data_IF_065615074388
#
_entry.id   IF_065615074388
#
_cell.length_a   1.000
_cell.length_b   1.000
_cell.length_c   1.000
_cell.angle_alpha   90.00
_cell.angle_beta   90.00
_cell.angle_gamma   90.00
#
_symmetry.space_group_name_H-M   'P 1'
#
loop_
_entity.id
_entity.type
_entity.pdbx_description
1 polymer ?
#
# COMPACT_ATOMS: atom_id res chain seq x y z
N UNK A 1 -8.27 -26.02 26.19
CA UNK A 1 -7.67 -27.51 25.74
C UNK A 1 -6.59 -27.38 24.88
N UNK A 2 -5.89 -28.05 24.78
CA UNK A 2 -4.18 -27.95 23.40
C UNK A 2 -5.28 -28.51 22.15
N UNK A 3 -5.49 -27.56 21.42
CA UNK A 3 -5.65 -28.38 20.02
C UNK A 3 -4.80 -28.08 19.27
N UNK A 4 -3.99 -28.90 18.82
CA UNK A 4 -3.00 -29.06 18.22
C UNK A 4 -3.70 -29.29 16.82
N UNK A 5 -3.13 -28.66 15.75
CA UNK A 5 -3.62 -28.56 14.35
C UNK A 5 -2.84 -29.70 13.48
N UNK A 6 -4.18 -30.61 13.44
CA UNK A 6 -4.76 -31.64 12.50
C UNK A 6 -4.05 -31.31 10.99
N UNK A 7 -2.86 -31.59 10.64
CA UNK A 7 -2.65 -31.49 9.17
C UNK A 7 -3.24 -32.37 7.94
N UNK A 8 -4.36 -31.67 7.61
CA UNK A 8 -5.12 -32.00 6.58
C UNK A 8 -4.19 -32.05 5.32
N UNK A 9 -4.20 -32.52 4.41
CA UNK A 9 -3.73 -33.14 2.95
C UNK A 9 -4.55 -32.95 1.83
N UNK A 10 -5.15 -32.03 1.18
CA UNK A 10 -5.95 -31.64 0.06
C UNK A 10 -4.82 -31.61 -1.25
N UNK A 11 -4.99 -32.50 -2.42
CA UNK A 11 -4.96 -32.54 -4.03
C UNK A 11 -3.41 -31.73 -3.73
N UNK A 12 -2.48 -32.34 -3.04
CA UNK A 12 -0.78 -31.63 -2.65
C UNK A 12 -0.61 -30.75 -2.18
N UNK A 13 -1.65 -30.27 -1.17
CA UNK A 13 -0.68 -29.07 -0.97
C UNK A 13 -1.80 -29.60 0.90
N UNK A 14 -0.65 -28.49 1.85
CA UNK A 14 -1.58 -28.44 3.13
C UNK A 14 -2.26 -27.54 3.21
N UNK A 15 -3.50 -28.01 4.13
CA UNK A 15 -4.65 -27.02 3.92
C UNK A 15 -5.22 -27.01 5.38
N UNK A 16 -5.55 -25.85 6.05
CA UNK A 16 -6.95 -26.14 7.30
C UNK A 16 -8.09 -25.51 7.01
N UNK A 17 -8.93 -25.59 7.82
CA UNK A 17 -10.25 -25.63 7.47
C UNK A 17 -10.75 -23.96 8.19
N UNK A 18 -11.68 -23.46 7.98
CA UNK A 18 -11.93 -22.21 8.75
C UNK A 18 -11.62 -21.97 10.49
N UNK A 19 -12.34 -23.17 10.86
CA UNK A 19 -12.02 -23.61 11.99
C UNK A 19 -10.89 -23.56 12.54
N UNK A 20 -9.57 -24.25 12.37
CA UNK A 20 -8.05 -24.18 12.50
C UNK A 20 -8.23 -22.71 12.10
N UNK A 21 -8.13 -22.29 11.42
CA UNK A 21 -8.12 -20.52 11.12
C UNK A 21 -8.29 -19.86 12.16
N UNK A 22 -9.50 -19.88 12.42
CA UNK A 22 -10.31 -19.47 13.45
C UNK A 22 -9.38 -19.51 15.17
N UNK A 23 -9.04 -20.56 15.63
CA UNK A 23 -8.49 -20.95 16.28
C UNK A 23 -7.14 -20.39 16.53
N UNK A 24 -6.39 -20.54 15.21
CA UNK A 24 -4.55 -19.80 15.21
C UNK A 24 -4.90 -18.57 15.12
N UNK A 25 -5.62 -17.47 14.79
CA UNK A 25 -5.74 -16.60 14.78
C UNK A 25 -6.02 -15.77 16.04
N UNK A 26 -7.10 -16.55 17.18
CA UNK A 26 -8.02 -16.86 18.36
C UNK A 26 -8.92 -16.11 17.88
N UNK A 27 -9.71 -16.03 16.27
CA UNK A 27 -10.82 -14.93 15.99
C UNK A 27 -11.63 -16.24 16.13
N UNK A 28 -13.28 -15.43 15.83
CA UNK A 28 -14.42 -16.20 15.28
C UNK A 28 -14.34 -16.73 14.01
N UNK A 29 -15.00 -18.03 14.02
CA UNK A 29 -15.02 -18.68 12.58
C UNK A 29 -16.03 -17.67 11.62
N UNK A 30 -16.98 -16.99 12.36
CA UNK A 30 -17.34 -15.71 11.74
C UNK A 30 -16.69 -14.81 10.84
N UNK A 31 -15.74 -14.40 12.01
CA UNK A 31 -14.97 -13.10 11.34
C UNK A 31 -14.17 -13.63 9.88
N UNK A 32 -13.22 -15.13 10.08
CA UNK A 32 -12.94 -15.17 9.23
C UNK A 32 -13.55 -15.30 8.04
N UNK A 33 -15.14 -15.84 7.87
CA UNK A 33 -15.77 -15.71 6.82
C UNK A 33 -16.65 -15.17 6.42
N UNK A 34 -16.58 -13.61 7.39
CA UNK A 34 -17.01 -12.39 6.91
C UNK A 34 -16.11 -11.73 5.83
N UNK A 35 -14.88 -11.72 6.82
CA UNK A 35 -13.82 -11.00 6.17
C UNK A 35 -13.53 -11.06 4.32
N UNK A 36 -13.48 -12.85 4.26
CA UNK A 36 -13.54 -13.67 3.11
C UNK A 36 -14.52 -13.20 2.36
N UNK A 37 -15.57 -13.22 3.03
CA UNK A 37 -16.68 -12.80 1.66
C UNK A 37 -16.76 -11.39 1.21
N UNK A 38 -16.49 -10.65 2.18
CA UNK A 38 -16.06 -9.04 2.03
C UNK A 38 -14.98 -8.46 1.09
N UNK A 39 -14.30 -9.84 0.42
CA UNK A 39 -12.91 -9.97 0.12
C UNK A 39 -12.94 -10.93 -1.12
N UNK A 40 -13.68 -11.18 -1.50
CA UNK A 40 -14.01 -12.24 -2.47
C UNK A 40 -13.20 -12.41 -3.60
N UNK A 41 -13.20 -11.31 -4.16
CA UNK A 41 -12.67 -10.55 -5.60
C UNK A 41 -11.16 -11.03 -5.21
N UNK A 42 -10.61 -11.10 -4.41
CA UNK A 42 -8.84 -10.92 -3.95
C UNK A 42 -8.42 -12.51 -3.80
N UNK A 43 -9.27 -13.37 -4.05
CA UNK A 43 -9.34 -14.80 -3.24
C UNK A 43 -10.09 -15.85 -4.57
N UNK A 44 -8.68 -16.61 -5.14
CA UNK A 44 -8.91 -17.66 -6.40
C UNK A 44 -8.73 -19.04 -5.89
N UNK A 45 -10.22 -19.73 -6.31
CA UNK A 45 -10.25 -20.94 -5.87
C UNK A 45 -8.81 -22.18 -6.71
N UNK A 46 -8.43 -22.97 -6.20
CA UNK A 46 -7.22 -23.50 -6.37
C UNK A 46 -6.26 -23.01 -6.36
N UNK A 47 -6.23 -21.69 -5.58
CA UNK A 47 -4.92 -21.37 -5.27
C UNK A 47 -4.08 -20.86 -4.19
N UNK A 48 -5.70 -20.32 -3.37
CA UNK A 48 -6.00 -19.45 -1.94
C UNK A 48 -6.82 -20.80 -1.16
N UNK A 49 -8.26 -20.92 -1.88
CA UNK A 49 -8.40 -22.36 -1.14
C UNK A 49 -9.34 -23.25 -1.95
N UNK A 50 -9.69 -24.27 -1.44
CA UNK A 50 -10.34 -25.24 -2.38
C UNK A 50 -12.23 -25.02 -1.62
N UNK A 51 -13.10 -24.90 -2.37
CA UNK A 51 -14.69 -24.98 -2.06
C UNK A 51 -14.82 -27.12 -2.05
N UNK A 52 -15.15 -27.69 -1.02
CA UNK A 52 -15.90 -29.00 -0.29
C UNK A 52 -16.98 -28.85 -0.78
N UNK A 53 -17.89 -29.44 -1.43
CA UNK A 53 -19.55 -29.33 -2.21
C UNK A 53 -20.04 -30.88 -2.05
N UNK A 54 -21.07 -30.88 -2.06
CA UNK A 54 -21.49 -32.71 -2.70
C UNK A 54 -21.25 -33.86 -2.08
N UNK A 55 -20.76 -34.59 -3.09
CA UNK A 55 -19.73 -35.73 -3.02
C UNK A 55 -18.45 -35.55 -2.70
N UNK A 56 -18.01 -34.41 -2.72
CA UNK A 56 -16.32 -34.48 -2.48
C UNK A 56 -16.49 -34.24 -0.63
N UNK A 57 -17.40 -33.47 -0.74
CA UNK A 57 -18.18 -32.80 0.99
C UNK A 57 -18.48 -34.17 1.36
N UNK A 58 -18.90 -35.07 1.25
CA UNK A 58 -19.50 -36.68 1.67
C UNK A 58 -17.89 -37.67 1.86
N UNK A 59 -17.20 -37.22 0.70
CA UNK A 59 -16.29 -38.30 1.08
C UNK A 59 -14.93 -37.85 2.38
N UNK A 60 -14.76 -36.35 2.20
CA UNK A 60 -13.94 -35.49 3.08
C UNK A 60 -14.29 -35.87 4.53
N UNK A 61 -15.68 -35.55 4.74
CA UNK A 61 -16.51 -36.40 6.21
C UNK A 61 -16.14 -37.46 6.51
N UNK A 62 -16.28 -38.84 5.56
CA UNK A 62 -16.12 -40.09 6.34
C UNK A 62 -14.45 -39.87 6.31
N UNK A 63 -13.84 -39.31 5.90
CA UNK A 63 -12.17 -40.46 5.57
C UNK A 63 -11.67 -39.24 7.20
N UNK A 64 -11.88 -38.21 7.78
CA UNK A 64 -11.34 -37.53 8.61
C UNK A 64 -12.50 -37.69 10.20
N UNK A 65 -13.28 -38.81 10.53
CA UNK A 65 -13.86 -39.10 11.63
C UNK A 65 -14.52 -37.73 11.80
N UNK A 66 -14.83 -36.51 11.61
CA UNK A 66 -15.27 -35.31 12.30
C UNK A 66 -16.11 -35.49 12.87
N UNK A 67 -16.29 -35.10 14.55
CA UNK A 67 -17.32 -34.77 15.05
C UNK A 67 -18.66 -34.46 14.96
N UNK A 68 -19.99 -34.73 15.27
CA UNK A 68 -20.94 -35.01 14.87
C UNK A 68 -21.69 -33.69 14.60
N UNK A 69 -21.02 -32.02 14.67
CA UNK A 69 -21.11 -31.22 14.34
C UNK A 69 -20.90 -31.35 13.18
N UNK A 70 -20.18 -31.57 12.54
CA UNK A 70 -19.72 -31.74 11.35
C UNK A 70 -20.92 -32.35 10.16
N UNK A 71 -21.86 -32.50 10.90
CA UNK A 71 -23.16 -33.60 9.89
C UNK A 71 -23.96 -32.33 9.02
N UNK A 72 -24.00 -31.58 9.53
CA UNK A 72 -24.83 -30.34 9.17
C UNK A 72 -24.36 -28.95 8.04
N UNK A 73 -22.93 -29.11 8.11
CA UNK A 73 -22.49 -28.68 6.49
C UNK A 73 -22.24 -29.18 5.38
N UNK A 74 -23.34 -27.64 4.41
CA UNK A 74 -23.25 -28.22 3.00
C UNK A 74 -22.02 -27.88 2.43
N UNK A 75 -21.20 -26.85 2.93
CA UNK A 75 -20.05 -26.07 2.34
C UNK A 75 -18.75 -26.43 3.40
N UNK A 76 -17.38 -26.43 3.14
CA UNK A 76 -16.56 -26.26 3.62
C UNK A 76 -15.14 -25.81 3.28
N UNK A 77 -14.73 -24.60 3.14
CA UNK A 77 -13.62 -23.96 2.81
C UNK A 77 -12.38 -24.62 3.58
N UNK A 78 -11.49 -25.15 2.40
CA UNK A 78 -10.07 -25.60 3.09
C UNK A 78 -9.22 -24.67 2.24
N UNK A 79 -8.29 -24.24 3.15
CA UNK A 79 -6.90 -22.93 2.95
C UNK A 79 -5.87 -23.74 2.67
N UNK A 80 -5.29 -23.08 1.88
CA UNK A 80 -3.82 -23.11 1.24
C UNK A 80 -2.95 -22.17 2.30
N UNK A 81 -2.44 -22.41 2.43
CA UNK A 81 -1.09 -21.46 2.56
C UNK A 81 -1.14 -19.90 2.53
N UNK A 82 -1.38 -19.72 1.12
CA UNK A 82 -1.71 -18.57 0.75
C UNK A 82 -3.00 -17.90 0.87
N UNK A 83 -4.04 -18.82 1.00
CA UNK A 83 -5.74 -18.24 1.83
C UNK A 83 -5.30 -17.89 3.03
N UNK A 84 -4.56 -18.71 3.95
CA UNK A 84 -4.11 -18.52 5.23
C UNK A 84 -3.68 -17.54 5.92
N UNK A 85 -2.71 -16.98 4.59
CA UNK A 85 -2.06 -15.34 3.94
C UNK A 85 -3.01 -14.08 4.28
N UNK A 86 -4.08 -14.23 3.63
CA UNK A 86 -4.61 -13.57 3.09
C UNK A 86 -5.84 -13.23 4.60
N UNK A 87 -6.54 -13.91 4.86
CA UNK A 87 -6.79 -13.81 5.90
C UNK A 87 -6.00 -13.33 6.74
N UNK A 88 -5.08 -13.63 7.41
CA UNK A 88 -4.20 -12.83 8.52
C UNK A 88 -3.90 -11.42 8.02
N UNK A 89 -3.49 -10.96 6.91
CA UNK A 89 -3.70 -9.73 6.12
C UNK A 89 -5.07 -8.96 6.88
N UNK A 90 -5.73 -9.92 6.29
CA UNK A 90 -7.50 -8.74 6.20
C UNK A 90 -8.10 -8.79 8.12
N UNK A 91 -7.32 -9.72 9.10
CA UNK A 91 -7.72 -9.40 10.51
C UNK A 91 -6.90 -8.37 11.34
N UNK A 92 -5.74 -7.78 10.71
CA UNK A 92 -4.95 -6.59 11.53
C UNK A 92 -4.53 -6.60 13.11
N UNK A 93 -4.65 -8.16 13.79
CA UNK A 93 -4.60 -7.93 15.23
C UNK A 93 -3.26 -8.53 15.36
N UNK A 94 -2.95 -8.87 16.43
CA UNK A 94 -1.44 -9.23 17.17
C UNK A 94 -1.78 -10.89 16.16
N UNK A 95 -2.18 -11.62 16.94
CA UNK A 95 -1.99 -12.51 16.62
C UNK A 95 -1.96 -12.98 14.76
N UNK A 96 -2.77 -12.28 14.04
CA UNK A 96 -2.22 -12.04 12.36
C UNK A 96 -0.77 -11.96 12.36
N UNK A 97 0.09 -11.63 13.41
CA UNK A 97 1.50 -11.70 13.03
C UNK A 97 1.84 -12.84 14.25
N UNK A 98 1.65 -13.58 14.62
CA UNK A 98 2.00 -14.72 14.99
C UNK A 98 1.46 -16.12 14.24
N UNK A 99 0.55 -15.80 13.38
CA UNK A 99 0.35 -16.94 12.40
C UNK A 99 0.61 -16.48 10.73
N UNK A 100 1.02 -15.36 10.51
CA UNK A 100 2.33 -14.87 9.66
C UNK A 100 3.48 -15.47 9.98
N UNK A 101 3.93 -15.94 11.20
CA UNK A 101 5.50 -16.30 11.21
C UNK A 101 5.66 -17.93 11.18
N UNK A 102 4.77 -18.64 11.18
CA UNK A 102 4.14 -19.58 11.10
C UNK A 102 4.02 -20.05 9.31
N UNK A 103 3.99 -18.88 8.82
CA UNK A 103 3.73 -18.89 7.28
C UNK A 103 4.55 -18.82 6.31
N UNK A 104 5.27 -17.46 7.08
CA UNK A 104 6.90 -17.22 6.10
C UNK A 104 7.48 -18.85 6.44
N UNK A 105 7.45 -19.20 7.51
CA UNK A 105 7.99 -20.56 7.53
C UNK A 105 7.82 -21.81 6.79
N UNK A 106 7.00 -22.39 6.27
CA UNK A 106 6.99 -23.74 5.13
C UNK A 106 7.26 -23.38 3.95
N UNK A 107 7.50 -22.38 3.45
CA UNK A 107 7.35 -21.53 2.33
C UNK A 107 8.94 -21.45 2.13
N UNK A 108 9.55 -21.29 3.23
CA UNK A 108 10.94 -21.07 2.46
C UNK A 108 11.99 -22.23 2.72
N UNK A 109 11.72 -22.91 3.61
CA UNK A 109 12.38 -24.38 3.73
C UNK A 109 12.59 -25.56 2.30
N UNK A 110 11.80 -24.96 1.82
CA UNK A 110 11.51 -25.83 0.22
C UNK A 110 12.06 -25.68 -0.68
N UNK A 111 12.77 -23.92 -0.71
CA UNK A 111 13.79 -23.72 -1.93
C UNK A 111 15.29 -23.65 -1.57
N UNK A 112 15.81 -23.51 -0.57
CA UNK A 112 17.20 -23.75 -0.48
C UNK A 112 17.66 -25.04 -0.43
N UNK A 113 16.93 -26.46 -0.41
CA UNK A 113 17.36 -27.56 0.17
C UNK A 113 17.40 -28.59 -1.43
N UNK A 114 17.82 -27.32 -2.23
CA UNK A 114 17.56 -27.86 -3.90
C UNK A 114 19.37 -28.06 -4.36
N UNK A 115 19.97 -26.80 -3.29
CA UNK A 115 21.40 -26.87 -4.07
C UNK A 115 22.16 -27.40 -2.83
N UNK A 116 23.35 -28.03 -3.11
CA UNK A 116 24.35 -29.27 -2.08
C UNK A 116 23.45 -30.23 -0.91
N UNK A 117 24.25 -31.11 -1.05
CA UNK A 117 23.56 -32.43 -0.65
C UNK A 117 23.98 -32.60 1.24
N UNK A 118 23.60 -32.43 1.99
CA UNK A 118 23.06 -32.56 3.19
C UNK A 118 21.23 -32.35 3.96
N UNK A 119 20.97 -33.15 4.33
CA UNK A 119 19.57 -32.71 4.90
C UNK A 119 20.13 -31.83 6.38
N UNK A 120 20.37 -30.32 6.13
CA UNK A 120 19.75 -29.30 7.22
C UNK A 120 18.32 -29.78 7.30
N UNK A 121 18.13 -29.94 8.22
CA UNK A 121 16.54 -29.17 8.89
C UNK A 121 16.03 -28.41 8.05
N UNK A 122 14.71 -28.68 7.66
CA UNK A 122 13.97 -27.58 6.94
C UNK A 122 13.59 -26.53 8.17
N UNK A 123 13.29 -27.07 9.35
CA UNK A 123 13.05 -26.23 10.27
C UNK A 123 14.21 -25.01 10.96
N UNK A 124 15.33 -25.48 10.15
CA UNK A 124 16.62 -24.78 11.12
C UNK A 124 16.98 -23.41 9.93
N UNK A 125 16.37 -23.66 8.88
CA UNK A 125 16.97 -22.79 7.53
C UNK A 125 15.46 -21.63 7.96
N UNK A 126 15.07 -21.95 7.91
CA UNK A 126 13.52 -21.61 9.02
C UNK A 126 13.61 -20.34 9.94
N UNK A 127 14.17 -21.25 10.87
CA UNK A 127 14.30 -19.76 12.45
C UNK A 127 15.23 -19.12 11.69
N UNK A 128 16.11 -18.86 10.71
CA UNK A 128 17.10 -17.67 10.31
C UNK A 128 16.01 -16.91 9.27
N UNK A 129 15.20 -17.53 8.58
CA UNK A 129 14.23 -16.57 7.91
C UNK A 129 13.22 -16.21 8.76
N UNK A 130 12.70 -16.66 9.53
CA UNK A 130 11.77 -15.98 10.80
C UNK A 130 12.63 -14.54 11.33
N UNK A 131 13.33 -14.94 11.84
CA UNK A 131 14.38 -13.87 12.87
C UNK A 131 14.15 -12.69 11.26
N UNK A 132 14.96 -12.81 10.44
CA UNK A 132 15.46 -12.03 9.67
C UNK A 132 13.55 -11.25 9.31
N UNK A 133 12.99 -11.93 8.98
CA UNK A 133 11.50 -10.76 9.16
C UNK A 133 10.95 -10.60 10.19
N UNK A 134 11.03 -11.12 11.09
CA UNK A 134 10.91 -10.48 12.74
C UNK A 134 11.79 -9.19 12.98
N UNK A 135 13.10 -9.23 12.64
CA UNK A 135 13.97 -8.23 12.59
C UNK A 135 13.63 -6.65 11.96
N UNK A 136 12.99 -7.16 10.50
CA UNK A 136 12.55 -6.47 9.44
C UNK A 136 11.20 -5.62 10.14
N UNK A 137 10.32 -6.81 10.80
CA UNK A 137 8.71 -6.34 11.12
C UNK A 137 8.83 -5.49 12.48
N UNK A 138 9.69 -6.11 12.98
CA UNK A 138 9.65 -4.54 14.46
C UNK A 138 10.10 -3.44 13.87
N UNK A 139 11.18 -3.53 12.96
CA UNK A 139 11.67 -1.89 12.21
C UNK A 139 10.56 -1.68 10.85
N UNK A 140 10.00 -2.73 10.58
CA UNK A 140 8.71 -1.62 9.63
C UNK A 140 7.79 -0.95 9.76
N UNK A 141 7.13 -0.87 11.33
CA UNK A 141 6.31 0.29 12.03
C UNK A 141 7.36 1.39 12.56
N UNK A 142 8.57 1.52 12.46
CA UNK A 142 9.37 2.38 12.81
C UNK A 142 10.20 3.04 11.99
N UNK A 143 9.84 1.98 10.79
CA UNK A 143 10.53 2.78 9.24
C UNK A 143 9.32 3.69 8.83
N UNK A 144 7.89 3.06 8.68
CA UNK A 144 7.00 3.58 8.45
C UNK A 144 6.56 5.38 9.29
N UNK A 145 6.75 4.51 10.17
CA UNK A 145 6.30 6.00 11.84
C UNK A 145 7.60 6.72 10.94
N UNK A 146 9.02 6.51 11.08
CA UNK A 146 9.85 7.29 10.91
C UNK A 146 10.26 7.95 9.19
N UNK A 147 9.19 7.04 7.89
CA UNK A 147 9.08 7.57 6.73
C UNK A 147 7.78 8.77 7.01
N UNK A 148 6.57 8.19 7.43
CA UNK A 148 5.35 9.72 7.93
C UNK A 148 5.93 10.55 8.45
N UNK A 149 7.04 10.65 9.35
CA UNK A 149 8.15 11.83 9.78
C UNK A 149 8.52 12.32 8.90
N UNK A 150 9.52 11.57 8.05
CA UNK A 150 10.48 12.32 7.23
C UNK A 150 9.95 12.83 6.35
N UNK A 151 8.94 11.92 5.65
CA UNK A 151 7.95 13.25 4.50
C UNK A 151 6.94 14.07 5.01
N UNK A 152 6.85 14.16 6.10
CA UNK A 152 5.86 15.13 6.82
C UNK A 152 6.92 16.36 7.79
N UNK A 153 7.97 16.85 7.66
CA UNK A 153 8.98 17.07 8.01
C UNK A 153 9.85 17.60 7.16
N UNK A 154 10.13 17.12 6.07
CA UNK A 154 11.48 16.92 5.27
C UNK A 154 10.90 17.62 4.16
N UNK A 155 11.75 19.08 3.82
CA UNK A 155 11.35 19.67 2.64
C UNK A 155 11.98 19.57 1.25
N UNK A 156 11.17 19.51 0.24
CA UNK A 156 11.48 18.98 -1.27
C UNK A 156 13.04 19.09 -1.22
N UNK A 157 13.73 18.20 -2.20
CA UNK A 157 14.99 18.14 -2.48
C UNK A 157 15.37 19.09 -3.57
N UNK A 158 16.54 19.60 -4.03
CA UNK A 158 17.48 20.09 -5.39
C UNK A 158 16.56 19.99 -6.71
N UNK A 159 16.03 18.81 -7.06
CA UNK A 159 15.60 18.09 -8.07
C UNK A 159 14.10 18.48 -7.99
N UNK A 160 13.05 18.27 -7.12
CA UNK A 160 11.63 18.48 -6.69
C UNK A 160 11.64 20.05 -6.80
N UNK A 161 12.89 21.02 -5.76
CA UNK A 161 12.53 22.54 -6.11
C UNK A 161 12.98 22.67 -7.49
N UNK A 162 13.55 22.24 -8.29
CA UNK A 162 13.62 22.86 -9.53
C UNK A 162 12.77 22.48 -10.67
N UNK A 163 11.94 21.44 -10.34
CA UNK A 163 11.36 20.87 -11.24
C UNK A 163 9.85 21.99 -11.02
N UNK A 164 9.17 22.11 -9.73
CA UNK A 164 8.37 23.11 -9.00
C UNK A 164 8.97 24.77 -9.68
N UNK A 165 9.89 25.01 -9.48
CA UNK A 165 10.27 26.27 -10.63
C UNK A 165 10.50 26.34 -12.00
N UNK A 166 10.41 25.10 -12.83
CA UNK A 166 10.14 25.42 -13.98
C UNK A 166 8.81 24.88 -14.36
N UNK A 167 7.72 24.31 -13.46
CA UNK A 167 6.81 24.76 -13.48
C UNK A 167 6.06 25.76 -13.05
N UNK A 168 6.26 26.32 -12.40
CA UNK A 168 5.98 28.51 -12.39
C UNK A 168 6.55 29.23 -13.03
N UNK A 169 7.96 28.88 -13.88
CA UNK A 169 8.51 29.34 -15.29
C UNK A 169 7.10 29.13 -16.55
N UNK A 170 7.12 28.03 -16.46
CA UNK A 170 6.37 27.80 -17.50
C UNK A 170 4.61 28.03 -17.47
N UNK A 171 3.84 28.08 -16.15
CA UNK A 171 3.03 28.85 -16.13
C UNK A 171 3.09 30.28 -16.06
N UNK A 172 3.86 31.04 -15.50
CA UNK A 172 4.32 32.45 -15.58
C UNK A 172 4.10 32.87 -16.95
N UNK A 173 5.18 32.38 -17.51
CA UNK A 173 5.05 32.64 -19.47
C UNK A 173 3.89 32.50 -19.93
N UNK A 174 3.02 31.29 -20.07
CA UNK A 174 1.91 31.19 -20.35
C UNK A 174 0.85 31.86 -19.92
N UNK A 175 0.42 32.53 -18.65
CA UNK A 175 -0.21 33.60 -18.01
C UNK A 175 0.10 34.83 -18.64
N UNK A 176 1.62 35.16 -19.09
CA UNK A 176 1.50 36.48 -19.17
C UNK A 176 1.34 36.29 -21.21
N UNK A 177 1.36 35.38 -21.83
CA UNK A 177 1.10 35.33 -23.20
C UNK A 177 2.04 34.94 -23.93
N UNK A 178 3.44 34.30 -23.84
CA UNK A 178 4.55 33.72 -23.62
C UNK A 178 5.77 34.92 -23.92
N UNK A 179 6.88 34.09 -24.41
CA UNK A 179 8.08 34.94 -24.10
C UNK A 179 8.41 36.01 -24.33
N UNK A 180 7.61 36.60 -25.56
CA UNK A 180 7.40 37.51 -26.40
C UNK A 180 6.36 38.33 -26.76
N UNK A 181 5.56 38.38 -25.41
CA UNK A 181 4.64 39.38 -25.12
C UNK A 181 4.85 40.83 -24.27
N UNK A 182 4.30 41.67 -24.28
CA UNK A 182 4.56 42.97 -23.78
C UNK A 182 4.51 42.68 -22.07
N UNK A 183 3.95 42.06 -21.67
CA UNK A 183 3.99 41.54 -20.32
C UNK A 183 4.98 40.84 -19.71
N UNK A 184 5.18 40.09 -20.12
CA UNK A 184 6.64 39.24 -20.35
C UNK A 184 7.98 40.34 -20.34
N UNK A 185 7.97 40.88 -21.29
CA UNK A 185 8.96 41.54 -21.35
C UNK A 185 9.29 43.11 -20.66
N UNK A 186 7.89 43.55 -19.57
CA UNK A 186 8.03 44.38 -18.86
C UNK A 186 8.45 43.46 -17.65
N UNK A 187 9.55 43.94 -17.12
CA UNK A 187 10.75 43.32 -15.67
C UNK A 187 9.47 43.77 -14.46
N UNK A 188 9.12 44.62 -14.04
CA UNK A 188 8.02 45.09 -13.09
C UNK A 188 6.75 43.75 -12.81
N UNK A 189 5.93 44.03 -13.98
CA UNK A 189 4.66 43.32 -14.45
C UNK A 189 5.11 41.57 -14.00
N UNK A 190 6.47 41.17 -14.97
CA UNK A 190 6.42 39.74 -14.94
C UNK A 190 7.33 39.64 -13.54
N UNK A 191 7.89 40.49 -12.76
CA UNK A 191 8.42 40.32 -11.34
C UNK A 191 7.17 40.06 -10.61
N UNK A 192 5.95 41.03 -10.78
CA UNK A 192 4.62 41.25 -9.81
C UNK A 192 4.25 39.45 -9.61
N UNK A 193 4.21 39.22 -11.16
CA UNK A 193 3.62 38.09 -11.62
C UNK A 193 4.07 36.59 -10.90
N UNK A 194 5.60 36.39 -10.86
CA UNK A 194 6.31 35.56 -9.85
C UNK A 194 6.27 35.99 -8.41
N UNK A 195 5.97 36.95 -7.82
CA UNK A 195 5.36 37.24 -6.64
C UNK A 195 4.16 37.02 -6.22
N UNK A 196 3.07 36.90 -7.16
CA UNK A 196 1.90 36.44 -6.77
C UNK A 196 1.69 35.29 -6.79
N UNK A 197 2.22 34.48 -8.13
CA UNK A 197 2.56 32.81 -7.83
C UNK A 197 2.82 32.44 -6.21
N UNK A 198 4.18 32.71 -6.14
CA UNK A 198 5.09 32.46 -5.50
C UNK A 198 4.12 33.07 -3.12
N UNK A 199 3.34 33.82 -3.70
CA UNK A 199 2.60 34.43 -2.37
C UNK A 199 1.82 33.06 -2.53
N UNK A 200 0.79 33.05 -3.16
CA UNK A 200 -0.31 31.85 -3.33
C UNK A 200 -0.38 30.81 -2.73
N UNK A 201 0.85 30.20 -3.46
CA UNK A 201 2.03 29.03 -2.73
C UNK A 201 2.24 29.10 -1.79
N UNK A 202 2.93 29.73 -1.08
CA UNK A 202 2.88 29.83 0.48
C UNK A 202 2.13 30.07 1.71
N UNK A 203 0.63 31.29 1.09
CA UNK A 203 -0.21 31.37 1.73
C UNK A 203 -1.14 30.17 1.91
N UNK A 204 -0.84 29.14 0.79
CA UNK A 204 -1.83 27.68 0.25
C UNK A 204 -0.88 26.67 1.71
N UNK A 205 0.29 26.45 1.51
CA UNK A 205 1.23 25.46 1.99
C UNK A 205 1.34 25.88 3.44
N UNK A 206 0.92 27.00 3.93
CA UNK A 206 1.91 27.79 5.49
C UNK A 206 3.03 27.50 5.12
N UNK A 207 4.10 28.13 3.96
CA UNK A 207 5.46 27.91 4.13
C UNK A 207 6.03 28.90 3.73
N UNK A 208 7.35 29.59 4.11
CA UNK A 208 8.35 30.53 4.18
C UNK A 208 8.97 31.14 2.74
N UNK A 209 9.03 29.97 2.29
CA UNK A 209 9.28 29.49 0.78
C UNK A 209 9.30 28.31 -0.11
N UNK A 210 9.30 29.16 -1.48
CA UNK A 210 9.13 27.31 -2.19
C UNK A 210 9.56 26.31 -1.54
N UNK A 211 11.05 26.61 -1.23
CA UNK A 211 12.18 25.41 -0.70
C UNK A 211 11.69 24.92 0.39
N UNK A 212 10.68 25.30 1.25
CA UNK A 212 10.00 25.07 2.72
C UNK A 212 8.84 24.01 2.18
N UNK A 213 8.40 23.99 1.23
CA UNK A 213 7.27 23.06 0.85
C UNK A 213 7.92 21.31 1.25
N UNK A 214 6.94 20.47 2.23
CA UNK A 214 7.09 19.33 2.12
C UNK A 214 7.04 18.25 1.18
N UNK A 215 7.66 16.92 1.38
CA UNK A 215 7.92 15.88 0.22
C UNK A 215 6.33 15.56 0.01
N UNK A 216 5.67 15.25 0.67
CA UNK A 216 4.15 15.21 0.63
C UNK A 216 3.68 15.90 0.07
N UNK A 217 4.13 16.95 -0.08
CA UNK A 217 2.76 17.96 -0.18
C UNK A 217 3.25 18.39 -2.09
N UNK A 218 4.28 18.00 -2.48
CA UNK A 218 5.14 17.77 -3.75
C UNK A 218 4.22 17.89 -5.32
N UNK A 219 3.85 16.84 -4.91
CA UNK A 219 2.40 16.61 -6.33
C UNK A 219 1.37 17.47 -6.11
N UNK A 220 0.99 17.64 -5.22
CA UNK A 220 -0.49 18.81 -4.76
C UNK A 220 0.36 20.38 -5.50
N UNK A 221 1.87 20.19 -5.34
CA UNK A 221 2.35 21.84 -5.12
C UNK A 221 2.41 22.17 -6.62
N UNK A 222 2.34 20.81 -7.26
CA UNK A 222 3.07 21.09 -9.05
C UNK A 222 1.54 20.81 -9.70
N UNK A 223 0.56 20.51 -9.14
CA UNK A 223 -1.24 20.87 -9.83
C UNK A 223 -1.47 22.07 -9.33
N UNK A 224 -0.95 22.59 -8.03
CA UNK A 224 -1.41 23.96 -7.70
C UNK A 224 -1.23 25.38 -8.63
N UNK A 225 0.46 24.98 -8.84
CA UNK A 225 1.20 25.54 -9.45
C UNK A 225 0.46 25.81 -10.89
N UNK A 226 0.26 24.72 -11.76
CA UNK A 226 0.11 24.10 -12.97
C UNK A 226 -1.53 24.50 -13.55
N UNK A 227 -2.23 24.27 -12.18
CA UNK A 227 -3.80 25.20 -12.35
C UNK A 227 -3.61 26.85 -11.48
N UNK A 228 -2.69 27.61 -11.73
CA UNK A 228 -2.10 28.86 -11.11
C UNK A 228 -2.57 29.85 -12.21
N UNK A 229 -3.70 30.96 -11.70
CA UNK A 229 -3.87 32.33 -12.99
C UNK A 229 -3.98 33.48 -11.73
N UNK A 230 -3.44 34.73 -12.34
CA UNK A 230 -3.45 35.96 -11.36
C UNK A 230 -5.31 36.24 -11.90
N UNK A 231 -5.07 36.94 -10.43
CA UNK A 231 -6.85 37.57 -10.32
C UNK A 231 -6.53 38.94 -10.31
N UNK A 232 -8.37 39.88 -10.21
CA UNK A 232 -8.48 40.92 -9.51
C UNK A 232 -7.37 42.07 -10.11
N UNK A 233 -6.27 42.80 -9.43
CA UNK A 233 -5.58 43.89 -10.30
C UNK A 233 -4.96 43.35 -11.28
N UNK A 234 -3.52 41.87 -10.90
CA UNK A 234 -2.94 41.69 -11.89
C UNK A 234 -2.96 41.26 -13.06
N UNK A 235 -4.14 40.30 -13.03
CA UNK A 235 -4.71 39.80 -14.31
C UNK A 235 -5.25 41.54 -15.35
N UNK A 236 -5.81 42.41 -15.19
CA UNK A 236 -5.97 43.33 -15.37
C UNK A 236 -4.94 44.07 -16.25
N UNK A 237 -3.76 44.25 -15.32
CA UNK A 237 -2.64 45.23 -15.55
C UNK A 237 -1.75 44.39 -16.77
N UNK A 238 -2.01 42.27 -16.51
CA UNK A 238 -0.87 41.69 -17.83
C UNK A 238 -2.12 42.05 -19.12
N UNK A 239 -3.19 41.92 -19.28
CA UNK A 239 -4.27 42.35 -20.35
C UNK A 239 -3.92 43.14 -21.08
N UNK A 240 -3.54 44.59 -20.12
CA UNK A 240 -3.56 45.89 -20.85
C UNK A 240 -1.97 46.35 -21.06
N UNK A 241 -1.37 45.94 -20.49
CA UNK A 241 0.22 45.73 -21.14
C UNK A 241 0.04 44.99 -22.56
N UNK A 242 -0.45 43.74 -22.68
CA UNK A 242 -0.56 43.01 -23.79
C UNK A 242 -1.66 43.33 -24.74
N UNK A 243 -2.43 44.45 -24.68
CA UNK A 243 -3.00 44.74 -25.55
C UNK A 243 -2.64 46.18 -25.63
N UNK A 244 -1.98 47.12 -25.33
CA UNK A 244 -1.03 47.96 -25.62
C UNK A 244 0.42 48.09 -26.77
N UNK A 245 0.57 46.59 -27.36
CA UNK A 245 1.50 46.56 -28.59
C UNK A 245 0.05 45.93 -29.31
N UNK A 246 -0.81 46.01 -29.99
CA UNK A 246 -1.46 45.62 -30.71
C UNK A 246 -1.52 46.38 -32.24
N UNK A 247 -1.17 47.06 -32.55
CA UNK A 247 -0.83 48.38 -33.07
C UNK A 247 0.35 48.68 -33.92
#
# INVERSE_FOLDING_TARGET
MNNQLQVINHNGFRVLTTAQLADSFNADSTVISNNFNRNRERYTEGKHFFLLEGSNLKRFKTIHQNDDSSNRINRLYLWTEKGAWMHAKSLNTDRAWDAYEILVDDYYSVKETQYSSQVLDKDAALAIVLRKTADMMVQFPEIESRLERVENNTTINYGQQRQLAQEANRVVISVLGGSDSASYRDRSLRNKTYSALWRDHKDYFQTNSMRDTLVKDFDRALDRVSAWAPQGRLLREIEEANRQLAF
#
